data_IF_294638076665
#
_entry.id   IF_294638076665
#
_cell.length_a   1.000
_cell.length_b   1.000
_cell.length_c   1.000
_cell.angle_alpha   90.00
_cell.angle_beta   90.00
_cell.angle_gamma   90.00
#
_symmetry.space_group_name_H-M   'P 1'
#
loop_
_entity.id
_entity.type
_entity.pdbx_description
1 polymer ?
#
# COMPACT_ATOMS: atom_id res chain seq x y z
N UNK A 1 3.16 -6.38 8.99
CA UNK A 1 2.03 -6.18 7.87
C UNK A 1 1.72 -4.50 7.72
N UNK A 2 1.85 -4.11 6.73
CA UNK A 2 1.67 -2.39 6.46
C UNK A 2 0.10 -2.35 5.26
N UNK A 3 -0.11 -3.24 5.11
CA UNK A 3 -1.16 -3.21 3.96
C UNK A 3 -2.38 -3.64 4.56
N UNK A 4 -3.58 -3.08 4.12
CA UNK A 4 -4.86 -3.81 4.73
C UNK A 4 -5.86 -3.36 3.33
N UNK A 5 -6.87 -4.46 3.38
CA UNK A 5 -8.18 -4.38 2.44
C UNK A 5 -9.10 -3.76 3.25
N UNK A 6 -9.46 -3.06 2.50
CA UNK A 6 -10.66 -2.15 2.74
C UNK A 6 -11.87 -2.05 1.78
N UNK A 7 -12.60 -2.57 2.36
CA UNK A 7 -13.90 -3.13 1.14
C UNK A 7 -14.73 -1.78 1.34
N UNK A 8 -15.66 -0.98 0.14
CA UNK A 8 -16.83 -0.24 0.70
C UNK A 8 -17.85 -0.83 0.72
N UNK A 9 -18.06 -1.96 0.01
CA UNK A 9 -19.60 -2.57 -0.25
C UNK A 9 -20.11 -2.69 1.30
N UNK A 10 -21.27 -2.83 1.66
CA UNK A 10 -21.74 -3.25 2.72
C UNK A 10 -21.50 -4.87 2.60
N UNK A 11 -21.30 -5.10 4.28
CA UNK A 11 -21.25 -6.71 4.69
C UNK A 11 -19.23 -6.24 4.70
N UNK A 12 -18.60 -5.49 4.24
CA UNK A 12 -17.31 -5.25 4.40
C UNK A 12 -16.01 -6.33 4.05
N UNK A 13 -16.86 -7.57 3.21
CA UNK A 13 -15.77 -8.58 3.24
C UNK A 13 -15.83 -9.17 1.54
N UNK A 14 -15.00 -10.01 1.45
CA UNK A 14 -14.36 -10.37 -0.02
C UNK A 14 -15.80 -10.99 -0.53
N UNK A 15 -17.04 -12.11 -0.16
CA UNK A 15 -17.86 -12.27 -1.14
C UNK A 15 -18.73 -11.29 -1.12
N UNK A 16 -19.36 -10.27 -0.60
CA UNK A 16 -19.64 -9.11 -0.96
C UNK A 16 -19.09 -8.15 -2.02
N UNK A 17 -17.89 -8.15 -1.72
CA UNK A 17 -17.12 -7.35 -2.83
C UNK A 17 -17.56 -8.51 -4.71
N UNK A 18 -16.99 -9.59 -4.34
CA UNK A 18 -17.36 -10.43 -5.36
C UNK A 18 -18.89 -10.42 -6.02
N UNK A 19 -19.49 -10.24 -5.27
CA UNK A 19 -21.22 -9.92 -5.70
C UNK A 19 -21.30 -8.76 -6.37
N UNK A 20 -20.60 -7.92 -6.15
CA UNK A 20 -20.28 -6.64 -6.80
C UNK A 20 -20.01 -6.50 -8.61
N UNK A 21 -18.72 -7.79 -8.78
CA UNK A 21 -18.22 -7.57 -10.17
C UNK A 21 -18.85 -8.81 -11.39
N UNK A 22 -18.10 -8.42 -12.37
CA UNK A 22 -18.97 -10.04 -13.04
C UNK A 22 -18.59 -11.02 -12.94
N UNK A 23 -19.31 -12.05 -12.77
CA UNK A 23 -19.06 -13.50 -12.26
C UNK A 23 -17.82 -14.16 -13.50
N UNK A 24 -17.74 -14.00 -14.21
CA UNK A 24 -16.66 -14.20 -15.51
C UNK A 24 -14.89 -13.00 -15.02
N UNK A 25 -15.28 -12.51 -13.96
CA UNK A 25 -13.33 -11.30 -13.81
C UNK A 25 -12.77 -12.72 -13.39
N UNK A 26 -11.36 -12.57 -13.56
CA UNK A 26 -10.14 -12.98 -13.15
C UNK A 26 -9.29 -12.48 -11.99
N UNK A 27 -9.94 -10.82 -11.78
CA UNK A 27 -8.80 -10.66 -11.26
C UNK A 27 -9.63 -8.97 -11.33
N UNK A 28 -9.10 -8.34 -9.61
CA UNK A 28 -9.56 -7.39 -8.96
C UNK A 28 -8.60 -6.43 -8.88
N UNK A 29 -8.47 -5.15 -9.53
CA UNK A 29 -6.86 -4.36 -8.66
C UNK A 29 -7.80 -3.54 -7.72
N UNK A 30 -6.66 -3.73 -6.24
CA UNK A 30 -6.70 -2.65 -5.55
C UNK A 30 -5.31 -2.15 -5.56
N UNK A 31 -6.08 -0.46 -5.76
CA UNK A 31 -5.16 0.55 -5.78
C UNK A 31 -4.97 0.66 -4.40
N UNK A 32 -3.30 0.81 -4.03
CA UNK A 32 -2.85 2.06 -3.10
C UNK A 32 -3.80 2.92 -2.58
N UNK A 33 -3.91 2.95 -0.96
CA UNK A 33 -4.37 4.99 -0.61
C UNK A 33 -2.94 4.58 0.39
N UNK A 34 -2.19 5.48 0.45
CA UNK A 34 -0.68 6.45 1.37
C UNK A 34 -1.62 6.67 2.44
N UNK A 35 -1.45 6.63 3.72
CA UNK A 35 -1.66 6.50 5.13
C UNK A 35 -0.82 7.19 5.44
N UNK A 36 -0.49 8.46 6.31
CA UNK A 36 0.72 9.40 6.78
C UNK A 36 0.71 8.53 8.02
N UNK A 37 1.39 9.31 8.55
CA UNK A 37 2.05 9.34 9.91
C UNK A 37 1.08 9.63 11.38
N UNK A 38 0.11 10.54 11.18
CA UNK A 38 -0.67 11.17 11.54
C UNK A 38 -0.27 12.11 12.77
N UNK A 39 1.35 12.60 12.63
CA UNK A 39 2.27 13.44 13.40
C UNK A 39 2.79 12.54 14.45
N UNK A 40 2.65 11.31 14.73
CA UNK A 40 2.67 10.44 16.12
C UNK A 40 4.16 10.21 16.11
N UNK A 41 4.78 10.11 16.87
CA UNK A 41 6.41 9.89 17.15
C UNK A 41 6.96 8.40 17.74
N UNK A 42 5.88 8.15 18.96
CA UNK A 42 6.16 6.69 19.50
C UNK A 42 5.26 5.48 18.69
N UNK A 43 6.16 4.28 19.41
CA UNK A 43 5.44 2.98 18.94
C UNK A 43 4.44 2.46 19.89
N UNK A 44 3.65 2.60 19.90
CA UNK A 44 2.17 2.42 20.60
C UNK A 44 1.55 1.25 19.90
N UNK A 45 1.25 0.12 21.28
CA UNK A 45 0.27 -0.56 20.91
C UNK A 45 -1.59 -0.76 21.13
N UNK A 46 -0.93 -0.03 19.75
CA UNK A 46 -2.32 0.21 19.20
C UNK A 46 -3.11 -0.21 17.62
N UNK A 47 -4.00 -0.79 17.36
CA UNK A 47 -4.19 -1.34 16.10
C UNK A 47 -3.61 0.00 15.19
N UNK A 48 -3.23 -0.57 13.87
CA UNK A 48 -2.74 0.44 13.04
C UNK A 48 -3.78 1.26 12.09
N UNK A 49 -4.92 0.38 12.00
CA UNK A 49 -6.14 1.10 11.49
C UNK A 49 -6.72 2.33 12.28
N UNK A 50 -6.45 2.17 13.63
CA UNK A 50 -6.97 3.31 14.31
C UNK A 50 -5.90 4.31 14.57
N UNK A 51 -4.55 3.83 14.53
CA UNK A 51 -3.90 5.72 14.97
C UNK A 51 -3.60 6.26 13.46
N UNK A 52 -3.64 5.60 12.51
CA UNK A 52 -3.22 6.25 11.41
C UNK A 52 -4.59 6.55 10.35
N UNK A 53 -5.13 7.56 10.70
CA UNK A 53 -6.82 7.85 9.71
C UNK A 53 -6.73 8.86 8.94
N UNK A 54 -5.03 9.44 8.68
CA UNK A 54 -5.52 10.59 7.34
C UNK A 54 -4.24 10.25 6.13
N UNK A 55 -4.46 10.15 5.33
CA UNK A 55 -4.18 9.37 4.23
C UNK A 55 -4.04 10.68 2.89
N UNK A 56 -3.58 10.51 1.71
CA UNK A 56 -3.29 11.21 0.99
C UNK A 56 -5.00 11.38 -0.14
N UNK A 57 -5.30 12.30 -1.00
CA UNK A 57 -6.70 12.49 -1.95
C UNK A 57 -6.41 11.10 -2.18
N UNK A 58 -7.90 10.68 -2.54
CA UNK A 58 -8.30 9.33 -3.62
C UNK A 58 -7.58 9.12 -4.73
N UNK A 59 -8.42 10.75 -5.53
CA UNK A 59 -8.06 10.93 -6.65
C UNK A 59 -6.12 11.07 -7.47
N UNK A 60 -5.62 11.02 -5.89
CA UNK A 60 -4.11 10.92 -6.20
C UNK A 60 -3.16 10.18 -7.31
N UNK A 61 -2.39 10.87 -8.25
CA UNK A 61 -1.80 10.02 -8.75
C UNK A 61 -0.68 9.85 -8.90
N UNK A 62 0.08 11.18 -7.83
CA UNK A 62 1.31 11.23 -7.95
C UNK A 62 1.40 11.15 -6.54
N UNK A 63 2.80 11.18 -5.91
CA UNK A 63 3.86 10.01 -6.35
C UNK A 63 3.46 9.01 -6.60
N UNK A 64 4.56 8.37 -7.49
CA UNK A 64 4.22 6.69 -8.19
C UNK A 64 3.43 6.24 -7.43
N UNK A 65 4.04 6.29 -5.82
CA UNK A 65 3.60 5.13 -4.99
C UNK A 65 2.18 4.91 -4.79
N UNK A 66 1.33 6.06 -4.77
CA UNK A 66 -0.20 6.35 -4.36
C UNK A 66 -0.80 5.64 -5.58
N UNK A 67 -0.26 5.05 -6.81
CA UNK A 67 -0.66 4.73 -7.96
C UNK A 67 -0.47 3.39 -8.35
N UNK A 68 0.52 2.43 -7.46
CA UNK A 68 0.41 1.43 -6.85
C UNK A 68 -0.80 0.61 -6.88
N UNK A 69 -0.67 -1.06 -6.71
CA UNK A 69 -2.05 -1.76 -6.46
C UNK A 69 -1.33 -3.09 -6.40
N UNK A 70 -2.39 -3.71 -5.62
CA UNK A 70 -2.19 -5.19 -5.38
C UNK A 70 -3.74 -5.96 -6.41
N UNK A 71 -3.50 -7.26 -6.33
CA UNK A 71 -4.63 -7.74 -7.22
C UNK A 71 -5.22 -8.98 -6.19
N UNK A 72 -6.65 -8.97 -6.23
CA UNK A 72 -7.17 -10.16 -5.74
C UNK A 72 -7.34 -10.91 -7.16
N UNK A 73 -6.90 -12.22 -7.36
CA UNK A 73 -7.33 -13.06 -8.27
C UNK A 73 -8.01 -14.40 -8.44
N UNK A 74 -8.28 -14.82 -9.06
CA UNK A 74 -9.17 -16.44 -9.09
C UNK A 74 -7.56 -17.01 -9.43
N UNK A 75 -7.71 -17.74 -8.11
CA UNK A 75 -6.68 -19.19 -8.27
C UNK A 75 -6.56 -20.02 -9.62
N UNK A 76 -7.60 -20.52 -9.99
CA UNK A 76 -7.61 -21.06 -11.35
C UNK A 76 -8.24 -20.17 -12.33
N UNK A 77 -7.93 -19.00 -12.32
CA UNK A 77 -7.97 -17.50 -13.81
C UNK A 77 -6.83 -18.17 -14.70
N UNK A 78 -6.64 -17.85 -15.68
CA UNK A 78 -5.53 -17.65 -16.59
C UNK A 78 -3.80 -17.01 -16.45
N UNK A 79 -3.85 -17.19 -15.31
CA UNK A 79 -2.64 -16.80 -14.55
C UNK A 79 -0.95 -18.23 -14.81
N UNK A 80 -0.02 -17.76 -15.33
CA UNK A 80 0.88 -18.81 -15.37
C UNK A 80 2.24 -18.59 -14.56
N UNK A 81 1.97 -17.11 -13.69
CA UNK A 81 3.49 -16.76 -12.72
C UNK A 81 2.48 -16.32 -11.69
N UNK A 82 3.22 -16.08 -10.15
CA UNK A 82 3.03 -15.23 -9.24
C UNK A 82 3.80 -14.18 -9.42
N UNK A 83 3.47 -13.02 -9.20
CA UNK A 83 4.59 -12.03 -8.95
C UNK A 83 3.87 -10.72 -7.52
N UNK A 84 4.77 -10.30 -6.75
CA UNK A 84 4.39 -9.38 -5.32
C UNK A 84 2.87 -8.58 -5.60
N UNK A 85 3.14 -7.85 -6.44
CA UNK A 85 1.79 -6.88 -6.54
C UNK A 85 0.91 -7.51 -7.65
N UNK A 86 0.61 -8.63 -8.60
CA UNK A 86 -0.31 -8.86 -9.31
C UNK A 86 0.36 -9.96 -10.12
N UNK A 87 -0.44 -11.15 -10.18
CA UNK A 87 -0.20 -12.59 -11.15
C UNK A 87 0.06 -12.14 -12.69
N UNK A 88 0.45 -13.19 -13.38
CA UNK A 88 0.82 -12.55 -14.87
C UNK A 88 0.32 -13.76 -15.83
N UNK A 89 0.00 -13.21 -16.55
CA UNK A 89 0.13 -14.02 -17.64
C UNK A 89 1.09 -14.07 -18.84
N UNK A 90 1.96 -14.70 -19.15
CA UNK A 90 3.27 -15.10 -19.89
C UNK A 90 2.77 -15.95 -21.36
N UNK A 91 1.80 -16.64 -21.29
CA UNK A 91 1.48 -17.33 -22.49
C UNK A 91 -0.11 -17.17 -22.96
N UNK A 92 -0.56 -15.94 -23.69
CA UNK A 92 -1.44 -15.61 -23.51
C UNK A 92 -2.59 -16.82 -24.82
N UNK A 93 -1.84 -17.17 -25.57
CA UNK A 93 -2.12 -18.27 -26.64
C UNK A 93 -2.78 -19.45 -26.23
N UNK A 94 -1.99 -19.94 -24.82
CA UNK A 94 -3.15 -20.97 -24.12
C UNK A 94 -4.02 -20.84 -23.35
N UNK A 95 -4.31 -19.63 -22.67
CA UNK A 95 -5.31 -19.32 -21.46
C UNK A 95 -5.87 -18.25 -22.17
N UNK A 96 -5.58 -17.43 -23.38
CA UNK A 96 -6.22 -15.65 -22.87
C UNK A 96 -5.58 -14.88 -22.22
N UNK A 97 -6.12 -13.14 -22.22
CA UNK A 97 -5.40 -12.67 -21.16
C UNK A 97 -6.41 -12.42 -20.35
N UNK A 98 -6.18 -11.78 -18.81
CA UNK A 98 -7.03 -12.43 -17.64
C UNK A 98 -7.91 -11.20 -17.98
N UNK A 99 -9.70 -11.53 -17.56
CA UNK A 99 -10.62 -10.20 -17.55
C UNK A 99 -10.20 -9.61 -16.02
N UNK A 100 -10.08 -8.46 -15.97
CA UNK A 100 -9.69 -7.60 -15.23
C UNK A 100 -10.75 -6.31 -14.79
N UNK A 101 -11.24 -6.22 -13.48
CA UNK A 101 -11.47 -5.46 -13.13
C UNK A 101 -10.93 -4.25 -12.14
N UNK A 102 -11.21 -2.50 -12.62
CA UNK A 102 -10.70 -2.18 -11.11
C UNK A 102 -11.19 -2.11 -10.04
N UNK A 103 -10.70 -0.81 -9.32
CA UNK A 103 -11.72 -0.81 -7.94
C UNK A 103 -12.70 -0.42 -7.45
N UNK A 104 -13.59 0.15 -8.83
CA UNK A 104 -14.86 0.25 -9.17
C UNK A 104 -15.63 -1.07 -9.98
N UNK A 105 -15.17 -1.61 -10.25
CA UNK A 105 -15.60 -3.18 -10.81
C UNK A 105 -15.89 -3.04 -12.22
N UNK A 106 -15.49 -2.32 -12.85
CA UNK A 106 -15.11 -1.65 -14.42
C UNK A 106 -13.74 -2.35 -14.90
N UNK A 107 -14.32 -2.38 -16.25
CA UNK A 107 -12.71 -3.38 -16.70
C UNK A 107 -11.87 -2.47 -16.80
N UNK A 108 -10.73 -2.94 -17.15
CA UNK A 108 -9.04 -1.85 -16.99
C UNK A 108 -9.00 -1.78 -18.17
N UNK A 109 -8.32 -0.80 -18.45
CA UNK A 109 -7.52 -0.43 -19.65
C UNK A 109 -7.08 -1.42 -20.34
N UNK A 110 -7.26 -2.20 -21.86
CA UNK A 110 -6.86 -3.20 -22.02
C UNK A 110 -5.71 -3.40 -22.07
N UNK A 111 -4.84 -2.50 -21.92
CA UNK A 111 -3.38 -2.17 -22.31
C UNK A 111 -2.34 -2.32 -20.85
N UNK A 112 -2.93 -2.44 -19.63
CA UNK A 112 -2.70 -2.96 -18.07
C UNK A 112 -3.08 -4.28 -18.26
N UNK A 113 -3.96 -5.15 -18.37
CA UNK A 113 -4.62 -6.46 -18.95
C UNK A 113 -3.24 -7.48 -19.80
N UNK A 114 -2.82 -6.55 -20.56
CA UNK A 114 -1.89 -7.14 -21.15
C UNK A 114 -0.27 -6.77 -21.11
N UNK A 115 -0.17 -5.77 -19.86
CA UNK A 115 1.15 -5.72 -19.78
C UNK A 115 1.35 -5.92 -18.40
N UNK A 116 2.17 -7.35 -18.31
CA UNK A 116 1.66 -8.41 -16.87
C UNK A 116 2.87 -7.21 -15.90
N UNK A 117 3.72 -6.34 -16.53
CA UNK A 117 5.24 -6.05 -15.28
C UNK A 117 4.56 -5.11 -14.81
N UNK A 118 3.64 -4.15 -15.34
CA UNK A 118 3.05 -3.19 -15.28
C UNK A 118 2.46 -2.73 -13.90
N UNK A 119 3.21 -2.47 -12.98
CA UNK A 119 2.40 -2.22 -10.96
C UNK A 119 1.56 -1.22 -10.90
N UNK A 120 1.12 0.13 -11.41
CA UNK A 120 0.98 1.01 -11.35
C UNK A 120 0.22 1.55 -12.47
N UNK A 121 -1.06 2.59 -11.75
CA UNK A 121 -2.23 2.85 -12.44
C UNK A 121 -1.61 4.78 -12.72
N UNK A 122 -0.34 4.56 -12.38
CA UNK A 122 -0.40 5.70 -13.23
C UNK A 122 -0.16 6.42 -14.58
N UNK A 123 -1.23 7.56 -15.04
CA UNK A 123 -1.72 7.70 -15.83
C UNK A 123 -3.01 6.83 -16.80
N UNK A 124 -3.44 6.02 -16.23
CA UNK A 124 -4.26 5.60 -16.44
C UNK A 124 -5.78 5.42 -15.51
N UNK A 125 -6.01 6.77 -14.55
CA UNK A 125 -6.92 6.62 -13.57
C UNK A 125 -6.70 6.02 -12.25
N UNK A 126 -7.58 6.10 -11.31
CA UNK A 126 -7.53 5.54 -10.15
C UNK A 126 -9.07 5.18 -9.52
N UNK A 127 -9.70 3.94 -9.48
CA UNK A 127 -11.12 3.87 -9.65
C UNK A 127 -10.95 2.93 -8.67
N UNK A 128 -11.69 3.58 -7.11
CA UNK A 128 -11.56 2.43 -5.72
C UNK A 128 -13.14 2.67 -5.42
N UNK A 129 -14.63 2.64 -5.93
CA UNK A 129 -15.71 2.77 -5.33
C UNK A 129 -16.31 1.55 -4.27
N UNK A 130 -15.23 0.15 -4.67
CA UNK A 130 -15.83 -0.88 -4.32
C UNK A 130 -14.86 -1.25 -3.25
N UNK A 131 -13.61 -0.89 -3.44
CA UNK A 131 -12.32 -1.65 -2.67
C UNK A 131 -10.77 -0.68 -2.80
N UNK A 132 -10.75 -0.78 -2.22
CA UNK A 132 -8.76 -0.07 -2.15
C UNK A 132 -8.17 -0.80 -1.08
N UNK A 133 -6.75 -0.55 -1.10
CA UNK A 133 -5.84 -1.52 0.21
C UNK A 133 -4.92 -0.07 0.71
N UNK A 134 -5.35 0.08 1.98
CA UNK A 134 -4.58 1.20 2.46
C UNK A 134 -3.31 0.70 2.89
N UNK A 135 -2.54 1.43 2.50
CA UNK A 135 -1.01 1.33 3.00
C UNK A 135 -0.55 2.36 3.70
N UNK A 136 -0.18 1.75 5.39
CA UNK A 136 0.29 2.29 6.20
C UNK A 136 2.33 2.13 6.23
N UNK A 137 2.47 2.57 4.99
CA UNK A 137 3.63 2.38 4.88
C UNK A 137 5.19 3.44 5.82
N UNK A 138 4.68 4.36 6.96
CA UNK A 138 5.31 4.98 7.49
C UNK A 138 5.24 4.95 8.59
N UNK A 139 4.22 4.46 9.23
CA UNK A 139 3.47 4.72 10.52
C UNK A 139 4.53 5.72 11.43
N UNK A 140 4.41 5.52 13.19
CA UNK A 140 5.32 6.96 13.40
C UNK A 140 6.57 7.09 13.02
N UNK A 141 7.01 8.19 13.47
CA UNK A 141 8.64 8.28 13.54
C UNK A 141 9.13 7.33 13.79
N UNK A 142 9.33 6.99 15.02
CA UNK A 142 10.28 6.29 15.55
C UNK A 142 9.94 4.95 14.96
N UNK A 143 8.99 4.16 14.40
CA UNK A 143 8.66 2.99 13.73
C UNK A 143 9.50 3.21 12.70
N UNK A 144 9.27 4.28 12.07
CA UNK A 144 10.20 4.71 10.24
C UNK A 144 11.51 4.03 10.40
N UNK A 145 11.99 4.58 11.77
CA UNK A 145 13.12 4.22 12.04
C UNK A 145 13.77 3.07 11.98
N UNK A 146 13.18 1.86 13.04
CA UNK A 146 13.47 0.47 12.74
C UNK A 146 12.66 0.11 11.68
N UNK A 147 11.80 0.20 11.11
CA UNK A 147 11.64 0.07 9.31
C UNK A 147 13.27 -0.18 8.51
N UNK A 148 13.68 1.54 8.70
CA UNK A 148 14.98 1.37 7.97
C UNK A 148 16.24 0.53 8.18
N UNK A 149 16.06 0.39 9.79
CA UNK A 149 17.14 -0.61 9.80
C UNK A 149 16.81 -1.96 9.71
N UNK A 150 15.68 -2.53 9.62
CA UNK A 150 15.04 -3.84 8.99
C UNK A 150 15.69 -3.86 7.47
N UNK A 151 15.25 -2.58 6.76
CA UNK A 151 15.39 -2.45 5.30
C UNK A 151 14.15 -2.92 4.89
N UNK A 152 13.99 -3.03 3.19
CA UNK A 152 12.91 -3.70 2.47
C UNK A 152 13.25 -5.43 2.20
N UNK A 153 12.55 -6.14 2.63
CA UNK A 153 12.89 -8.05 2.23
C UNK A 153 13.03 -7.96 0.89
N UNK A 154 12.42 -7.42 -0.32
CA UNK A 154 12.85 -7.98 -1.66
C UNK A 154 13.40 -6.83 -2.54
N UNK A 155 14.01 -6.15 -1.23
CA UNK A 155 15.16 -4.84 -2.17
C UNK A 155 16.25 -4.35 -1.01
N UNK A 156 17.46 -4.72 -0.97
CA UNK A 156 18.49 -5.25 -0.42
C UNK A 156 19.26 -3.48 -0.92
N UNK A 157 19.60 -3.15 -1.82
CA UNK A 157 20.25 -2.17 -2.46
C UNK A 157 18.77 -0.49 -2.19
N UNK A 158 17.60 -0.80 -1.83
CA UNK A 158 16.87 0.38 -1.69
C UNK A 158 16.46 0.97 0.30
N UNK A 159 17.35 1.93 -0.34
CA UNK A 159 17.40 2.60 1.18
C UNK A 159 15.95 3.13 1.55
N UNK A 160 15.51 2.58 3.19
CA UNK A 160 14.53 3.26 3.48
C UNK A 160 14.96 4.51 4.23
N UNK A 161 14.61 5.65 3.93
CA UNK A 161 15.47 7.16 4.24
C UNK A 161 14.11 8.12 3.80
N UNK A 162 14.80 9.14 3.74
CA UNK A 162 13.83 10.93 3.98
C UNK A 162 13.09 10.61 2.94
N UNK A 163 13.70 10.13 1.92
CA UNK A 163 12.99 10.41 0.03
C UNK A 163 11.33 9.42 0.15
N UNK A 164 11.63 7.89 0.71
CA UNK A 164 10.88 7.20 1.26
C UNK A 164 9.60 7.79 1.72
N UNK A 165 10.09 8.63 3.12
CA UNK A 165 8.94 9.28 3.87
C UNK A 165 8.14 10.12 3.22
N UNK A 166 8.68 10.84 2.59
CA UNK A 166 8.44 12.32 1.71
C UNK A 166 7.40 11.38 0.95
N UNK A 167 7.58 10.78 0.17
CA UNK A 167 7.03 9.66 -1.18
C UNK A 167 5.58 9.14 -0.25
N UNK A 168 5.49 9.11 0.66
CA UNK A 168 4.38 8.35 1.43
C UNK A 168 3.57 8.94 2.95
N UNK A 169 4.68 10.09 3.31
CA UNK A 169 3.77 10.25 4.39
C UNK A 169 3.15 11.51 4.15
N UNK A 170 1.59 11.18 3.79
CA UNK A 170 0.62 12.39 3.21
C UNK A 170 -0.60 12.39 4.78
N UNK A 171 -1.01 13.45 5.16
CA UNK A 171 -1.60 13.83 6.38
C UNK A 171 -2.95 14.62 5.90
N UNK A 172 -3.54 15.07 4.80
CA UNK A 172 -4.34 15.77 3.96
C UNK A 172 -5.50 15.73 4.10
N UNK A 173 -6.21 14.43 3.88
CA UNK A 173 -7.90 13.48 4.15
C UNK A 173 -7.36 12.88 5.86
N UNK A 174 -8.38 12.57 6.38
CA UNK A 174 -9.09 12.06 7.32
C UNK A 174 -9.84 11.10 6.56
N UNK A 175 -9.42 9.65 6.57
CA UNK A 175 -10.44 8.21 6.43
C UNK A 175 -10.71 7.28 7.23
N UNK A 176 -11.86 6.81 7.65
CA UNK A 176 -11.76 6.02 8.63
C UNK A 176 -13.17 4.54 8.28
N UNK A 177 -13.05 4.63 6.78
CA UNK A 177 -14.32 4.13 5.88
C UNK A 177 -13.96 2.21 6.71
N UNK A 178 -12.12 1.89 7.01
CA UNK A 178 -11.96 1.13 7.21
C UNK A 178 -12.25 0.08 9.01
N UNK A 179 -12.87 1.22 9.64
CA UNK A 179 -13.54 1.00 10.78
C UNK A 179 -14.37 0.27 11.04
N UNK A 180 -15.33 -0.03 9.89
CA UNK A 180 -16.27 -1.30 9.49
C UNK A 180 -15.91 -1.96 10.32
N UNK A 181 -14.51 -2.92 9.96
CA UNK A 181 -13.95 -3.90 10.05
C UNK A 181 -13.40 -3.79 11.56
N UNK A 182 -13.57 -2.61 12.54
CA UNK A 182 -13.34 -3.25 14.06
C UNK A 182 -14.16 -3.87 14.41
N UNK A 183 -15.52 -4.14 14.93
CA UNK A 183 -15.72 -4.73 15.51
C UNK A 183 -14.98 -6.53 15.56
N UNK A 184 -15.03 -6.76 14.17
CA UNK A 184 -14.40 -7.89 13.58
C UNK A 184 -13.61 -8.10 13.89
N UNK A 185 -12.52 -7.35 13.93
CA UNK A 185 -11.03 -7.23 13.83
C UNK A 185 -10.94 -7.85 15.50
N UNK A 186 -11.42 -6.47 16.44
CA UNK A 186 -11.08 -6.32 18.13
C UNK A 186 -11.30 -8.10 18.71
N UNK A 187 -12.71 -8.59 17.77
CA UNK A 187 -13.04 -10.37 17.95
C UNK A 187 -11.74 -11.37 18.03
N UNK A 188 -11.26 -10.71 16.80
CA UNK A 188 -10.33 -11.92 16.74
C UNK A 188 -8.78 -11.50 17.19
N UNK A 189 -8.73 -10.39 17.36
CA UNK A 189 -7.37 -10.01 18.27
C UNK A 189 -7.82 -10.35 19.79
N UNK A 190 -8.77 -10.73 20.35
CA UNK A 190 -9.49 -11.29 21.60
C UNK A 190 -8.93 -12.20 21.62
N UNK A 191 -9.40 -12.81 20.43
CA UNK A 191 -9.44 -14.67 20.63
C UNK A 191 -7.60 -15.14 20.31
N UNK A 192 -7.24 -14.25 19.50
CA UNK A 192 -5.60 -14.37 19.61
C UNK A 192 -4.94 -14.46 20.83
N UNK A 193 -5.07 -13.36 21.53
CA UNK A 193 -4.57 -13.18 22.68
C UNK A 193 -5.24 -13.71 24.13
N UNK A 194 -6.46 -14.85 23.46
CA UNK A 194 -6.43 -15.39 24.61
C UNK A 194 -5.63 -16.68 24.81
N UNK A 195 -4.86 -17.25 23.93
CA UNK A 195 -3.68 -18.16 23.60
C UNK A 195 -2.17 -17.24 24.49
N UNK A 196 -2.17 -17.81 25.50
CA UNK A 196 -0.98 -17.20 26.75
C UNK A 196 0.62 -17.03 25.95
N UNK A 197 0.24 -18.13 24.94
CA UNK A 197 1.91 -17.98 24.44
C UNK A 197 1.32 -16.93 23.18
N UNK A 198 0.78 -16.52 22.32
CA UNK A 198 0.43 -15.52 21.18
C UNK A 198 0.66 -14.11 22.05
N UNK A 199 -0.05 -14.17 23.36
CA UNK A 199 0.05 -13.24 24.53
C UNK A 199 1.40 -12.47 24.06
N UNK A 200 2.03 -13.32 25.31
CA UNK A 200 3.38 -13.49 25.09
C UNK A 200 4.65 -12.69 24.45
N UNK A 201 4.35 -14.05 23.01
CA UNK A 201 4.79 -13.40 21.79
C UNK A 201 4.88 -11.99 21.16
N UNK A 202 3.28 -11.35 21.11
CA UNK A 202 3.09 -10.20 21.12
C UNK A 202 3.21 -8.97 21.64
N UNK A 203 3.10 -9.34 23.26
CA UNK A 203 4.46 -8.19 24.23
C UNK A 203 5.75 -7.95 23.98
N UNK A 204 6.40 -9.53 23.77
CA UNK A 204 7.75 -9.10 23.69
C UNK A 204 8.03 -8.48 22.16
N UNK A 205 7.49 -9.05 20.84
CA UNK A 205 7.39 -8.36 20.10
C UNK A 205 7.41 -6.38 19.86
N UNK A 206 6.42 -5.90 20.50
CA UNK A 206 6.58 -4.48 21.12
C UNK A 206 7.65 -4.13 21.77
N UNK A 207 8.07 -5.15 22.98
CA UNK A 207 9.12 -4.54 23.24
C UNK A 207 10.50 -4.44 23.36
N UNK A 208 10.45 -5.72 22.18
CA UNK A 208 11.59 -5.27 21.34
C UNK A 208 11.83 -4.22 19.88
N UNK A 209 10.89 -4.00 19.76
CA UNK A 209 10.34 -2.89 18.88
C UNK A 209 11.25 -1.20 19.66
N UNK A 210 10.06 -1.05 20.25
CA UNK A 210 10.89 -0.07 21.51
C UNK A 210 12.49 0.02 22.03
N UNK A 211 12.70 -1.16 22.08
CA UNK A 211 14.17 -0.79 22.70
C UNK A 211 14.94 -0.78 21.64
N UNK A 212 14.72 -1.70 20.41
CA UNK A 212 15.82 -1.75 19.14
C UNK A 212 15.68 -0.14 18.86
N UNK A 213 14.31 0.71 18.38
CA UNK A 213 14.54 2.16 18.43
C UNK A 213 15.66 2.95 19.75
N UNK A 214 15.24 2.50 20.98
CA UNK A 214 16.42 2.97 21.85
C UNK A 214 17.80 2.67 21.51
N UNK A 215 18.55 1.61 20.84
CA UNK A 215 19.24 1.36 20.66
C UNK A 215 19.89 2.13 19.51
N UNK A 216 18.91 2.09 18.20
CA UNK A 216 19.41 2.85 17.07
C UNK A 216 19.66 4.45 17.48
N UNK A 217 18.89 5.18 18.65
CA UNK A 217 19.24 6.60 18.85
C UNK A 217 20.93 6.59 19.29
N UNK A 218 21.42 5.28 19.52
CA UNK A 218 22.88 5.70 19.97
C UNK A 218 23.62 6.23 18.74
N UNK A 219 22.94 5.27 17.86
CA UNK A 219 23.95 5.81 15.93
C UNK A 219 23.79 7.13 15.32
N UNK A 220 24.37 7.60 15.27
CA UNK A 220 24.31 9.11 14.37
C UNK A 220 23.74 9.12 13.45
N UNK A 221 23.51 8.08 12.32
CA UNK A 221 22.80 8.05 11.30
C UNK A 221 22.00 7.67 11.37
N UNK A 222 20.84 7.78 12.66
CA UNK A 222 19.38 7.08 12.60
C UNK A 222 18.60 8.49 13.77
N UNK A 223 19.79 9.03 14.79
CA UNK A 223 19.20 10.42 14.98
C UNK A 223 18.56 11.29 14.12
N UNK A 224 20.04 11.55 13.46
CA UNK A 224 20.06 12.15 12.28
C UNK A 224 18.99 12.19 11.61
N UNK A 225 18.35 10.92 10.66
CA UNK A 225 17.14 10.48 10.39
C UNK A 225 16.05 10.67 11.29
N UNK A 226 15.90 10.01 12.68
CA UNK A 226 14.88 10.90 13.61
C UNK A 226 14.31 12.28 13.32
N UNK A 227 15.58 13.25 13.40
CA UNK A 227 15.11 14.46 13.85
C UNK A 227 14.60 15.06 12.56
N UNK A 228 15.33 14.70 11.25
CA UNK A 228 14.89 14.77 9.84
C UNK A 228 13.46 14.55 9.64
N UNK A 229 12.66 12.92 10.28
CA UNK A 229 11.26 13.51 10.44
C UNK A 229 10.47 13.92 10.99
N UNK A 230 10.78 14.41 12.09
CA UNK A 230 10.25 15.28 13.63
C UNK A 230 10.17 17.03 12.90
N UNK A 231 10.76 17.06 12.04
CA UNK A 231 10.97 18.13 11.14
C UNK A 231 10.35 18.44 10.13
N UNK A 232 10.23 17.22 9.05
CA UNK A 232 9.24 17.42 7.86
C UNK A 232 8.08 17.45 8.16
N UNK A 233 7.55 18.63 7.33
CA UNK A 233 6.04 18.64 7.43
C UNK A 233 5.62 16.98 6.73
N UNK A 234 4.47 17.01 7.16
CA UNK A 234 3.52 15.63 6.04
C UNK A 234 3.84 16.32 4.54
N UNK A 235 3.38 15.32 4.10
CA UNK A 235 3.76 15.81 2.51
C UNK A 235 2.27 16.36 1.84
N UNK A 236 2.48 17.31 0.70
CA UNK A 236 1.05 17.82 -0.13
C UNK A 236 0.87 16.69 -1.08
N UNK A 237 0.03 16.49 -1.81
CA UNK A 237 -0.46 16.25 -2.73
C UNK A 237 -0.18 17.46 -4.07
N UNK A 238 0.30 16.98 -5.05
CA UNK A 238 1.01 18.08 -6.03
C UNK A 238 -0.45 18.23 -6.94
N UNK A 239 -0.15 19.44 -7.24
CA UNK A 239 -1.80 19.87 -8.15
C UNK A 239 -1.80 18.81 -9.27
N UNK A 240 -2.98 18.83 -10.13
CA UNK A 240 -3.35 18.30 -11.04
C UNK A 240 -2.32 18.74 -12.51
N UNK A 241 -2.20 19.72 -12.87
CA UNK A 241 -1.54 20.75 -13.26
C UNK A 241 0.17 20.40 -13.35
N UNK A 242 0.63 20.20 -11.96
CA UNK A 242 2.00 19.20 -11.67
C UNK A 242 2.06 18.18 -11.91
N UNK A 243 1.03 17.50 -11.69
CA UNK A 243 1.10 15.52 -11.99
C UNK A 243 0.95 15.52 -13.04
N UNK A 244 -0.12 16.31 -14.06
CA UNK A 244 -0.24 16.25 -15.81
C UNK A 244 1.31 16.44 -16.04
N UNK A 245 2.33 17.44 -15.66
CA UNK A 245 3.97 17.50 -15.93
C UNK A 245 4.55 16.72 -15.98
N UNK A 246 4.44 16.00 -14.59
CA UNK A 246 5.16 14.80 -14.70
C UNK A 246 5.11 13.68 -15.09
N UNK A 247 3.58 13.37 -15.53
CA UNK A 247 3.44 12.04 -16.34
C UNK A 247 3.93 12.45 -17.43
N UNK A 248 4.00 13.74 -18.44
CA UNK A 248 4.31 14.54 -19.39
C UNK A 248 5.62 13.79 -19.90
N UNK A 249 6.15 14.10 -18.76
CA UNK A 249 7.70 14.38 -18.80
C UNK A 249 8.19 12.06 -18.90
N UNK A 250 7.70 11.92 -17.78
CA UNK A 250 7.39 10.32 -17.51
C UNK A 250 7.58 9.76 -19.09
N UNK A 251 6.39 10.13 -19.49
CA UNK A 251 6.26 9.25 -21.11
C UNK A 251 7.21 9.63 -22.22
N UNK A 252 7.85 10.95 -22.26
CA UNK A 252 8.96 11.23 -23.05
C UNK A 252 10.19 10.14 -23.06
N UNK A 253 10.31 10.57 -21.66
CA UNK A 253 11.61 9.57 -21.14
C UNK A 253 11.68 8.15 -21.70
N UNK A 254 10.20 7.42 -21.53
CA UNK A 254 9.80 6.43 -21.98
C UNK A 254 9.96 5.88 -23.51
N UNK A 255 9.65 6.91 -24.69
CA UNK A 255 9.63 6.64 -25.81
C UNK A 255 10.96 7.10 -26.25
N UNK A 256 11.73 8.02 -25.30
CA UNK A 256 13.12 8.34 -25.62
C UNK A 256 14.26 7.31 -25.60
N UNK A 257 14.33 5.99 -24.33
CA UNK A 257 14.82 5.08 -24.16
C UNK A 257 15.10 4.10 -25.26
N UNK A 258 16.57 3.91 -25.41
CA UNK A 258 16.95 2.47 -26.69
C UNK A 258 15.63 1.59 -26.16
N UNK A 259 14.82 0.80 -27.29
CA UNK A 259 14.54 -0.47 -27.16
C UNK A 259 15.92 -1.42 -26.46
N UNK A 260 15.75 -1.78 -25.50
CA UNK A 260 16.65 -3.59 -24.82
C UNK A 260 15.97 -4.07 -26.18
N UNK A 261 16.35 -4.44 -27.27
CA UNK A 261 16.79 -5.65 -27.82
C UNK A 261 16.55 -7.24 -27.14
#
# INVERSE_FOLDING_TARGET
VDEFLNIHVPGHQIPDLLGKVPTDTDAIIMPWRLYGNNERVAIDDVSVTEQFIRCIPAEAQYPVAASLFKTLFRAKGPFNQLGVHRPKQKDPDKAGWPKMVDGSGQPVHPFLAKTPQRLSLYDLGVARDLVELNHYAVRSAAAFVVKRDRGLPNRATKKVDLAYWVERNFNTETDTSISATAPTRDRELATLKSDPRLAELHEAAVDWRRKRFELLMQHEPFRALFGRLLMAPPSRPVTPQAAAFMIRHANLARQSAPQKG
#
